data_IF_654293135201
#
_entry.id   IF_654293135201
#
_cell.length_a   1.000
_cell.length_b   1.000
_cell.length_c   1.000
_cell.angle_alpha   90.00
_cell.angle_beta   90.00
_cell.angle_gamma   90.00
#
_symmetry.space_group_name_H-M   'P 1'
#
loop_
_entity.id
_entity.type
_entity.pdbx_description
1 polymer ?
#
# COMPACT_ATOMS: atom_id res chain seq x y z
N UNK A 1 8.18 3.18 11.95
CA UNK A 1 7.98 3.54 10.25
C UNK A 1 7.98 2.33 9.35
N UNK A 2 7.35 2.17 8.78
CA UNK A 2 7.30 0.82 7.47
C UNK A 2 8.06 1.19 6.17
N UNK A 3 8.86 0.21 5.59
CA UNK A 3 9.33 0.31 4.05
C UNK A 3 9.06 -0.24 3.09
N UNK A 4 8.52 0.44 2.10
CA UNK A 4 8.12 0.43 1.05
C UNK A 4 9.22 -0.83 -0.07
N UNK A 5 8.60 -1.88 -0.36
CA UNK A 5 9.25 -2.49 -1.29
C UNK A 5 9.18 -3.12 -2.59
N UNK A 6 9.89 -3.25 -3.31
CA UNK A 6 9.66 -3.39 -4.99
C UNK A 6 8.78 -4.92 -5.33
N UNK A 7 7.46 -4.40 -6.32
CA UNK A 7 6.44 -5.28 -6.21
C UNK A 7 7.28 -6.52 -6.34
N UNK A 8 8.41 -6.60 -6.76
CA UNK A 8 9.10 -8.06 -6.98
C UNK A 8 9.06 -9.12 -6.27
N UNK A 9 9.19 -8.25 -5.24
CA UNK A 9 9.60 -8.30 -3.53
C UNK A 9 8.43 -9.27 -3.25
N UNK A 10 7.63 -8.67 -2.98
CA UNK A 10 5.90 -8.99 -2.61
C UNK A 10 5.57 -10.08 -3.15
N UNK A 11 5.83 -9.92 -4.86
CA UNK A 11 5.07 -10.80 -5.34
C UNK A 11 5.94 -12.50 -4.75
N UNK A 12 6.78 -12.26 -4.68
CA UNK A 12 7.23 -14.03 -3.99
C UNK A 12 6.45 -14.43 -2.78
N UNK A 13 5.42 -13.90 -1.88
CA UNK A 13 4.13 -14.06 -1.54
C UNK A 13 3.07 -14.20 -1.72
N UNK A 14 2.59 -13.39 -2.67
CA UNK A 14 1.19 -13.34 -2.71
C UNK A 14 0.85 -13.66 -4.06
N UNK A 15 2.38 -13.36 -5.65
CA UNK A 15 2.27 -13.89 -6.50
C UNK A 15 2.10 -12.91 -7.58
N UNK A 16 2.25 -12.97 -9.08
CA UNK A 16 2.11 -11.38 -9.71
C UNK A 16 0.64 -11.61 -10.16
N UNK A 17 -0.14 -12.26 -9.85
CA UNK A 17 -1.50 -12.33 -10.46
C UNK A 17 -2.27 -11.19 -9.37
N UNK A 18 -1.79 -11.37 -8.33
CA UNK A 18 -2.21 -10.41 -7.12
C UNK A 18 -1.30 -9.29 -7.18
N UNK A 19 -0.15 -9.19 -7.05
CA UNK A 19 0.29 -8.50 -7.24
C UNK A 19 0.99 -7.27 -8.63
N UNK A 20 -0.26 -6.35 -8.85
CA UNK A 20 -0.11 -5.62 -9.75
C UNK A 20 0.36 -4.34 -10.23
N UNK A 21 0.65 -3.53 -10.73
CA UNK A 21 1.29 -2.07 -10.81
C UNK A 21 0.33 -1.28 -10.22
N UNK A 22 -0.69 -0.98 -10.15
CA UNK A 22 -1.51 -0.47 -9.17
C UNK A 22 -1.42 -1.40 -7.58
N UNK A 23 -0.42 -2.26 -7.41
CA UNK A 23 -0.30 -2.20 -5.82
C UNK A 23 1.06 -1.51 -5.39
N UNK A 24 1.19 -1.13 -4.03
CA UNK A 24 2.48 -0.73 -3.65
C UNK A 24 2.14 -1.61 -2.17
N UNK A 25 3.53 -2.47 -1.90
CA UNK A 25 3.76 -2.94 -0.89
C UNK A 25 4.34 -2.67 0.15
N UNK A 26 4.65 -2.88 1.54
CA UNK A 26 6.17 -2.06 2.64
C UNK A 26 6.30 -3.79 3.02
N UNK A 27 7.75 -3.95 3.85
CA UNK A 27 7.69 -5.13 4.44
C UNK A 27 7.50 -4.91 6.06
N UNK A 28 7.66 -5.81 6.79
CA UNK A 28 6.83 -6.27 8.09
C UNK A 28 7.28 -6.88 8.74
N UNK A 29 9.04 -6.95 9.04
CA UNK A 29 9.61 -8.37 9.42
C UNK A 29 9.31 -8.41 10.78
N UNK A 30 9.26 -7.47 12.10
CA UNK A 30 9.29 -7.10 13.10
C UNK A 30 7.26 -7.35 13.41
N UNK A 31 6.61 -7.57 12.48
CA UNK A 31 5.42 -7.76 12.98
C UNK A 31 4.47 -6.25 13.30
N UNK A 32 4.93 -5.47 13.12
CA UNK A 32 4.56 -4.43 12.46
C UNK A 32 3.81 -4.27 11.10
N UNK A 33 2.50 -4.66 10.91
CA UNK A 33 1.93 -4.45 9.60
C UNK A 33 0.59 -3.77 10.27
N UNK A 34 -0.49 -3.70 9.08
CA UNK A 34 -1.76 -3.20 9.31
C UNK A 34 -2.48 -4.55 9.65
N UNK A 35 -3.86 -4.00 10.02
CA UNK A 35 -4.43 -4.86 11.30
C UNK A 35 -5.78 -5.10 10.55
N UNK A 36 -6.92 -5.97 10.96
CA UNK A 36 -8.38 -5.81 10.62
C UNK A 36 -8.84 -4.27 11.36
N UNK A 37 -9.58 -3.31 10.14
CA UNK A 37 -10.24 -2.24 10.56
C UNK A 37 -9.25 -1.06 9.89
N UNK A 38 -8.22 -1.58 9.78
CA UNK A 38 -7.08 -0.32 9.31
C UNK A 38 -7.38 -0.27 7.41
N UNK A 39 -8.21 -1.16 7.03
CA UNK A 39 -8.42 -1.01 5.69
C UNK A 39 -9.19 0.60 5.20
N UNK A 40 -8.90 1.11 4.36
CA UNK A 40 -8.79 2.73 3.73
C UNK A 40 -8.03 3.25 4.15
N UNK A 41 -7.05 3.26 5.15
CA UNK A 41 -6.16 4.43 6.08
C UNK A 41 -5.08 5.06 5.23
N UNK A 42 -4.48 5.16 5.61
CA UNK A 42 -3.39 6.51 5.01
C UNK A 42 -2.30 5.94 5.00
N UNK A 43 -1.25 5.60 4.01
CA UNK A 43 0.04 5.59 4.07
C UNK A 43 0.83 6.99 3.44
N UNK A 44 1.94 7.20 4.64
CA UNK A 44 2.50 8.76 4.14
C UNK A 44 3.92 8.42 4.03
N UNK A 45 4.32 9.38 3.80
CA UNK A 45 5.91 9.58 3.50
C UNK A 45 5.94 10.51 4.47
N UNK A 46 7.48 10.58 5.42
CA UNK A 46 7.37 11.54 6.44
C UNK A 46 7.87 12.51 5.68
N UNK A 47 8.86 12.78 4.35
CA UNK A 47 9.17 13.79 3.91
C UNK A 47 7.49 14.35 3.04
N UNK A 48 7.47 15.81 3.61
CA UNK A 48 6.41 16.31 2.71
C UNK A 48 5.28 15.61 3.01
N UNK A 49 4.97 14.58 3.70
CA UNK A 49 3.62 13.98 4.61
C UNK A 49 2.43 13.65 3.08
N UNK A 50 3.15 13.28 1.91
CA UNK A 50 2.58 12.52 0.76
C UNK A 50 2.06 11.81 0.71
N UNK A 51 0.55 11.31 0.62
CA UNK A 51 -0.31 10.10 0.61
C UNK A 51 0.17 9.67 -0.37
N UNK A 52 0.79 8.28 -0.43
CA UNK A 52 1.01 7.09 -1.55
C UNK A 52 0.75 5.64 -1.27
N UNK A 53 -0.04 5.79 -0.53
CA UNK A 53 -0.96 4.39 -0.62
C UNK A 53 -1.85 4.50 0.66
N UNK A 54 -3.00 3.74 -0.08
CA UNK A 54 -4.37 3.23 1.05
C UNK A 54 -4.08 2.37 1.31
N UNK A 55 -4.54 1.59 2.53
CA UNK A 55 -4.58 -0.06 3.03
C UNK A 55 -5.61 -0.64 2.37
N UNK A 56 -4.87 -1.78 1.77
CA UNK A 56 -5.95 -2.26 1.08
C UNK A 56 -6.17 -3.46 1.75
N UNK A 57 -4.71 -5.03 1.63
CA UNK A 57 -4.91 -6.19 2.05
C UNK A 57 -3.83 -6.18 3.24
N UNK A 58 -3.86 -7.09 4.24
CA UNK A 58 -2.76 -8.03 4.87
C UNK A 58 -2.69 -9.49 5.03
N UNK A 59 -2.55 -10.36 5.67
CA UNK A 59 -2.47 -11.02 6.45
C UNK A 59 -3.46 -11.44 7.32
N UNK A 60 -4.33 -12.68 7.64
CA UNK A 60 -5.28 -12.82 8.46
C UNK A 60 -4.49 -12.61 10.31
N UNK A 61 -3.30 -12.83 9.76
CA UNK A 61 -2.55 -11.97 11.09
C UNK A 61 -1.99 -11.07 11.00
N UNK A 62 -1.94 -10.19 11.85
CA UNK A 62 -1.41 -8.44 11.38
C UNK A 62 0.36 -8.41 12.23
N UNK A 63 0.61 -9.69 12.83
CA UNK A 63 1.87 -9.97 13.31
C UNK A 63 3.06 -11.11 12.63
N UNK A 64 2.56 -11.33 11.12
CA UNK A 64 2.99 -12.56 10.37
C UNK A 64 4.11 -12.47 9.97
N UNK A 65 4.62 -11.13 9.89
CA UNK A 65 5.86 -11.07 9.32
C UNK A 65 5.94 -10.79 7.65
N UNK A 66 4.96 -11.07 6.73
CA UNK A 66 3.78 -11.28 5.53
C UNK A 66 3.88 -9.91 5.56
N UNK A 67 4.71 -9.25 3.99
CA UNK A 67 4.17 -7.61 3.65
C UNK A 67 2.62 -7.31 3.44
N UNK A 68 2.05 -6.04 3.39
CA UNK A 68 0.88 -5.45 3.17
C UNK A 68 1.04 -5.00 2.26
N UNK A 69 -0.55 -5.21 1.67
CA UNK A 69 -0.53 -4.22 0.96
C UNK A 69 -1.66 -3.15 0.66
N UNK A 70 -1.29 -2.32 -0.33
CA UNK A 70 -1.49 -0.89 -0.88
C UNK A 70 -1.89 -0.92 -2.04
N UNK A 71 -3.11 0.47 -1.83
CA UNK A 71 -3.56 1.04 -2.93
C UNK A 71 -2.39 2.23 -3.74
N UNK A 72 -1.92 2.05 -4.98
CA UNK A 72 -0.70 2.42 -5.11
C UNK A 72 -1.74 4.06 -5.50
N UNK A 73 -1.54 5.08 -4.19
CA UNK A 73 -2.22 6.98 -5.37
C UNK A 73 -1.57 6.66 -6.42
N UNK A 74 -0.51 6.80 -7.29
CA UNK A 74 -0.21 7.54 -8.33
C UNK A 74 -0.46 7.18 -9.29
N UNK A 75 -0.98 5.30 -9.12
CA UNK A 75 -2.09 4.97 -10.14
C UNK A 75 -3.32 5.27 -10.47
N UNK A 76 -3.94 5.70 -9.27
CA UNK A 76 -4.87 6.07 -9.32
C UNK A 76 -5.34 7.68 -9.82
N UNK A 77 -4.42 8.44 -9.57
CA UNK A 77 -4.23 9.61 -9.71
C UNK A 77 -5.23 10.18 -10.49
N UNK A 78 -5.20 9.67 -12.09
CA UNK A 78 -6.08 10.11 -13.24
C UNK A 78 -7.69 9.67 -12.36
N UNK A 79 -7.92 8.52 -11.94
CA UNK A 79 -9.40 8.15 -11.29
C UNK A 79 -9.77 9.14 -10.39
N UNK A 80 -8.74 9.76 -9.71
CA UNK A 80 -9.18 10.82 -8.70
C UNK A 80 -9.38 11.88 -9.31
N UNK A 81 -9.16 12.59 -10.01
CA UNK A 81 -9.22 14.38 -11.04
C UNK A 81 -10.05 14.11 -11.64
N UNK A 82 -10.28 12.67 -12.06
CA UNK A 82 -11.59 12.36 -12.91
C UNK A 82 -12.87 12.65 -12.33
N UNK A 83 -13.17 12.14 -10.80
CA UNK A 83 -14.17 12.09 -9.99
C UNK A 83 -14.44 12.97 -9.35
N UNK A 84 -13.05 13.76 -8.83
CA UNK A 84 -13.45 15.25 -7.67
C UNK A 84 -13.49 16.68 -9.08
N UNK A 85 -12.68 16.20 -9.80
CA UNK A 85 -12.62 17.67 -10.37
C UNK A 85 -10.96 18.54 -9.55
N UNK A 86 -10.27 17.54 -9.23
CA UNK A 86 -9.70 18.69 -8.87
C UNK A 86 -7.91 18.52 -8.99
N UNK A 87 -7.38 19.06 -9.76
CA UNK A 87 -6.24 18.96 -10.25
C UNK A 87 -4.70 18.62 -9.32
N UNK A 88 -4.17 18.24 -8.99
CA UNK A 88 -3.26 18.15 -8.34
C UNK A 88 -1.74 18.44 -8.87
N UNK A 89 -0.92 19.34 -8.45
CA UNK A 89 0.24 19.29 -8.65
C UNK A 89 1.95 19.23 -7.79
#
# INVERSE_FOLDING_TARGET
DLQIIHNSECQRTYGSGTITDNILCVRTPDGKSTCGGDSGGPLVTHDGNKLVGVTNFGTSSCTSGAPAGFQRVTYHLDWIRDHTGIAYY
#
